data_IF_849848344621
#
_entry.id   IF_849848344621
#
_cell.length_a   1.000
_cell.length_b   1.000
_cell.length_c   1.000
_cell.angle_alpha   90.00
_cell.angle_beta   90.00
_cell.angle_gamma   90.00
#
_symmetry.space_group_name_H-M   'P 1'
#
loop_
_entity.id
_entity.type
_entity.pdbx_description
1 polymer ?
#
# COMPACT_ATOMS: atom_id res chain seq x y z
N UNK A 1 -12.61 6.82 1.00
CA UNK A 1 -11.42 7.56 1.35
C UNK A 1 -11.50 8.12 -0.42
N UNK A 2 -10.91 9.76 -0.24
CA UNK A 2 -10.44 9.63 -1.49
C UNK A 2 -9.06 9.54 -1.97
N UNK A 3 -8.43 9.75 -2.94
CA UNK A 3 -6.78 9.28 -3.33
C UNK A 3 -6.09 10.04 -2.67
N UNK A 4 -6.56 11.00 -2.13
CA UNK A 4 -5.55 11.73 -1.18
C UNK A 4 -4.92 11.49 0.57
N UNK A 5 -6.39 10.85 0.56
CA UNK A 5 -6.16 10.24 1.97
C UNK A 5 -5.75 8.61 1.68
N UNK A 6 -6.12 8.37 0.50
CA UNK A 6 -5.04 7.10 0.57
C UNK A 6 -3.69 7.17 0.35
N UNK A 7 -3.21 7.65 -0.41
CA UNK A 7 -1.35 8.30 -0.31
C UNK A 7 -1.41 8.60 0.70
N UNK A 8 -1.89 9.66 1.51
CA UNK A 8 -1.06 10.07 3.06
C UNK A 8 -1.07 8.46 4.04
N UNK A 9 -2.27 7.80 3.93
CA UNK A 9 -2.14 6.51 4.48
C UNK A 9 -0.75 5.46 4.02
N UNK A 10 -1.00 5.46 3.08
CA UNK A 10 0.28 4.74 2.40
C UNK A 10 1.40 4.69 2.67
N UNK A 11 1.15 6.15 2.70
CA UNK A 11 3.10 6.64 3.12
C UNK A 11 3.46 6.43 4.32
N UNK A 12 2.44 6.92 5.35
CA UNK A 12 2.05 6.68 6.81
C UNK A 12 2.73 5.03 7.11
N UNK A 13 2.18 4.09 6.50
CA UNK A 13 2.85 2.67 6.48
C UNK A 13 3.67 2.64 5.69
N UNK A 14 4.19 3.34 4.89
CA UNK A 14 6.14 3.13 4.32
C UNK A 14 6.81 3.58 5.07
N UNK A 15 6.44 4.69 5.97
CA UNK A 15 7.26 5.46 7.09
C UNK A 15 7.48 4.62 8.44
N UNK A 16 6.16 4.03 8.89
CA UNK A 16 6.49 3.06 9.90
C UNK A 16 7.17 1.79 9.26
N UNK A 17 7.07 1.04 7.98
CA UNK A 17 8.09 -0.09 8.16
C UNK A 17 9.61 0.56 7.72
N UNK A 18 9.93 1.25 7.14
CA UNK A 18 10.88 2.22 7.21
C UNK A 18 11.68 2.38 8.43
N UNK A 19 11.21 2.95 9.23
CA UNK A 19 11.53 2.61 10.75
C UNK A 19 11.83 1.77 11.59
N UNK A 20 10.72 0.93 11.36
CA UNK A 20 11.29 -0.81 11.66
C UNK A 20 12.64 -1.53 11.04
N UNK A 21 12.69 -1.24 9.68
CA UNK A 21 13.63 -2.28 8.60
C UNK A 21 15.00 -0.73 9.35
N UNK A 22 14.75 0.09 9.44
CA UNK A 22 16.24 0.64 9.87
C UNK A 22 16.62 0.64 10.72
N UNK A 23 15.60 0.63 12.36
CA UNK A 23 15.68 -0.18 13.43
C UNK A 23 16.24 -1.10 13.48
N UNK A 24 16.12 -2.25 12.65
CA UNK A 24 16.48 -3.76 12.98
C UNK A 24 17.54 -3.92 12.05
N UNK A 25 17.32 -3.89 11.19
CA UNK A 25 18.36 -4.28 9.93
C UNK A 25 19.15 -3.64 9.06
N UNK A 26 18.69 -2.26 9.02
CA UNK A 26 18.98 -0.96 8.23
C UNK A 26 20.54 -0.31 9.09
N UNK A 27 21.73 -0.67 10.20
CA UNK A 27 22.42 -0.28 10.68
C UNK A 27 23.83 -0.07 9.60
N UNK A 28 24.58 0.66 9.20
CA UNK A 28 25.34 0.85 8.08
C UNK A 28 25.26 -0.04 6.71
N UNK A 29 23.82 -0.25 6.20
CA UNK A 29 23.19 -1.06 5.20
C UNK A 29 22.56 0.04 4.12
N UNK A 30 22.35 -0.17 2.75
CA UNK A 30 21.92 0.37 2.48
C UNK A 30 20.57 -0.82 2.15
N UNK A 31 19.26 0.42 2.68
CA UNK A 31 18.07 -0.64 2.62
C UNK A 31 16.91 0.15 1.26
N UNK A 32 16.61 -0.48 -0.07
CA UNK A 32 15.73 -0.93 -0.28
C UNK A 32 14.22 -1.80 -0.32
N UNK A 33 13.41 -1.25 -0.92
CA UNK A 33 12.16 -1.98 -0.73
C UNK A 33 10.72 -0.98 -1.73
N UNK A 34 9.63 -1.71 -2.04
CA UNK A 34 8.50 -1.07 -2.41
C UNK A 34 7.43 -1.09 -1.88
N UNK A 35 6.79 0.14 -0.88
CA UNK A 35 6.31 0.21 0.18
C UNK A 35 4.66 -0.16 -0.72
N UNK A 36 4.62 0.51 -1.96
CA UNK A 36 3.57 0.37 -2.84
C UNK A 36 3.02 -1.11 -3.13
N UNK A 37 4.66 -1.74 -3.41
CA UNK A 37 3.94 -3.48 -3.76
C UNK A 37 3.73 -4.36 -2.27
N UNK A 38 4.26 -3.82 -1.02
CA UNK A 38 3.89 -4.23 0.02
C UNK A 38 2.21 -3.74 0.50
N UNK A 39 2.09 -2.67 -0.30
CA UNK A 39 0.68 -2.11 0.33
C UNK A 39 -0.66 -3.45 -0.74
N UNK A 40 0.02 -3.38 -2.13
CA UNK A 40 -0.83 -3.87 -2.99
C UNK A 40 -1.07 -5.41 -2.61
N UNK A 41 0.05 -6.27 -2.35
CA UNK A 41 -0.36 -7.58 -1.67
C UNK A 41 -0.89 -7.63 -0.48
N UNK A 42 -0.78 -6.63 0.66
CA UNK A 42 -1.69 -6.60 1.63
C UNK A 42 -3.01 -6.55 1.31
N UNK A 43 -3.69 -5.52 0.15
CA UNK A 43 -4.74 -5.33 -0.51
C UNK A 43 -5.49 -6.74 -0.60
N UNK A 44 -4.60 -7.25 -1.50
CA UNK A 44 -5.10 -8.63 -1.81
C UNK A 44 -5.49 -9.64 -0.46
N UNK A 45 -4.59 -10.00 0.00
CA UNK A 45 -4.56 -10.37 1.56
C UNK A 45 -5.66 -10.06 2.29
N UNK A 46 -5.93 -8.95 2.51
CA UNK A 46 -7.06 -8.33 3.12
C UNK A 46 -8.40 -8.75 2.40
N UNK A 47 -9.01 -8.52 1.25
CA UNK A 47 -9.51 -9.02 0.48
C UNK A 47 -10.19 -10.71 0.35
N UNK A 48 -9.20 -11.87 0.79
CA UNK A 48 -9.38 -13.16 1.29
C UNK A 48 -9.28 -13.50 2.60
N UNK A 49 -9.51 -12.31 3.71
CA UNK A 49 -9.40 -12.47 4.85
C UNK A 49 -10.69 -11.94 5.61
N UNK A 50 -11.14 -12.81 7.34
CA UNK A 50 -12.16 -12.01 7.58
C UNK A 50 -11.58 -12.12 9.49
N UNK A 51 -12.54 -11.50 9.92
CA UNK A 51 -12.37 -11.14 11.56
C UNK A 51 -11.04 -10.46 11.60
N UNK A 52 -10.87 -10.81 12.93
CA UNK A 52 -9.23 -10.09 13.64
C UNK A 52 -8.53 -10.02 12.57
N UNK A 53 -7.99 -10.78 11.60
CA UNK A 53 -7.09 -10.66 10.67
C UNK A 53 -7.45 -9.67 9.36
N UNK A 54 -8.94 -9.66 9.24
CA UNK A 54 -8.67 -8.23 8.58
C UNK A 54 -8.47 -7.10 9.16
N UNK A 55 -9.27 -7.14 10.09
CA UNK A 55 -9.32 -5.72 10.97
C UNK A 55 -7.76 -5.53 11.42
N UNK A 56 -6.84 -6.48 11.76
CA UNK A 56 -5.35 -5.86 11.43
C UNK A 56 -4.75 -5.49 10.58
N UNK A 57 -5.24 -6.00 9.35
CA UNK A 57 -4.41 -5.54 7.39
C UNK A 57 -5.43 -3.90 7.82
N UNK A 58 -6.41 -4.21 7.92
CA UNK A 58 -7.05 -2.57 7.87
C UNK A 58 -6.72 -1.76 8.50
N UNK A 59 -6.28 -1.95 10.22
CA UNK A 59 -5.56 -0.99 10.82
C UNK A 59 -4.41 -0.88 10.12
N UNK A 60 -3.24 -1.53 9.78
CA UNK A 60 -2.17 -1.25 9.55
C UNK A 60 -1.89 -0.09 8.33
N UNK A 61 -3.46 -0.82 7.21
CA UNK A 61 -3.54 -0.14 6.22
C UNK A 61 -3.89 1.32 5.97
N UNK A 62 -4.28 1.52 7.58
CA UNK A 62 -5.32 2.55 7.63
C UNK A 62 -6.28 2.91 6.65
N UNK A 63 -7.01 1.89 6.53
CA UNK A 63 -8.17 1.72 5.91
C UNK A 63 -9.77 1.49 6.21
N UNK A 64 -10.71 2.19 5.73
CA UNK A 64 -11.73 1.92 6.66
C UNK A 64 -12.82 0.12 5.74
N UNK A 65 -12.39 0.07 4.86
CA UNK A 65 -12.50 -0.98 3.89
C UNK A 65 -11.81 -1.76 3.32
N UNK A 66 -12.55 -2.78 3.22
CA UNK A 66 -12.00 -3.39 1.44
C UNK A 66 -11.99 -2.99 0.44
N UNK A 67 -13.41 -2.09 0.27
CA UNK A 67 -13.70 -1.67 -1.15
C UNK A 67 -12.91 -0.07 -1.11
N UNK A 68 -12.02 0.51 -0.19
CA UNK A 68 -11.47 1.48 -0.59
C UNK A 68 -9.96 1.29 -0.63
N UNK A 69 -9.59 -0.07 -0.12
CA UNK A 69 -7.96 -0.92 -0.74
C UNK A 69 -8.30 -1.37 -2.23
N UNK A 70 -9.65 -2.19 -2.60
CA UNK A 70 -9.65 -2.18 -4.06
C UNK A 70 -9.76 -1.03 -4.81
N UNK A 71 -10.47 0.27 -4.77
CA UNK A 71 -10.55 0.92 -5.16
C UNK A 71 -9.28 2.20 -5.31
N UNK A 72 -8.19 2.14 -4.54
CA UNK A 72 -7.09 2.71 -4.42
C UNK A 72 -6.07 1.96 -5.28
N UNK A 73 -6.46 0.61 -5.60
CA UNK A 73 -5.59 -0.75 -6.52
C UNK A 73 -6.14 -0.13 -7.58
N UNK A 74 -7.46 -0.18 -7.99
CA UNK A 74 -7.89 0.09 -8.92
C UNK A 74 -7.68 1.49 -9.85
N UNK A 75 -7.66 2.49 -9.12
CA UNK A 75 -6.94 3.90 -9.22
C UNK A 75 -5.14 3.93 -9.80
N UNK A 76 -4.89 3.14 -8.94
CA UNK A 76 -3.29 2.41 -9.27
C UNK A 76 -3.16 1.98 -10.63
N UNK A 77 -3.83 1.28 -11.06
CA UNK A 77 -3.50 0.47 -12.49
C UNK A 77 -4.42 1.00 -13.78
N UNK A 78 -5.14 2.40 -13.23
CA UNK A 78 -5.89 2.96 -14.38
C UNK A 78 -4.82 4.01 -14.65
N UNK A 79 -3.98 4.74 -13.73
CA UNK A 79 -2.70 5.57 -13.95
C UNK A 79 -1.69 5.05 -14.75
N UNK A 80 -2.03 3.31 -14.66
CA UNK A 80 -0.45 2.80 -15.17
C UNK A 80 -1.01 2.69 -17.17
N UNK A 81 -2.29 2.01 -17.01
CA UNK A 81 -2.60 1.97 -18.38
C UNK A 81 -2.85 3.20 -18.93
N UNK A 82 -2.81 4.54 -18.89
CA UNK A 82 -3.02 5.65 -19.33
C UNK A 82 -1.34 6.37 -19.39
N UNK A 83 -0.49 5.83 -18.98
CA UNK A 83 1.21 6.51 -18.89
C UNK A 83 1.78 5.42 -20.15
N UNK A 84 0.98 3.63 -20.49
CA UNK A 84 0.83 3.34 -21.39
C UNK A 84 0.52 3.65 -22.57
N UNK A 85 -0.53 3.68 -22.37
CA UNK A 85 -1.17 5.02 -23.70
C UNK A 85 -0.66 5.82 -24.59
N UNK A 86 -0.19 6.61 -23.35
CA UNK A 86 0.38 7.92 -23.61
C UNK A 86 1.99 7.28 -24.55
N UNK A 87 2.61 6.30 -24.09
CA UNK A 87 3.96 6.24 -24.22
C UNK A 87 4.08 5.77 -25.98
N UNK A 88 2.55 5.34 -26.02
CA UNK A 88 2.29 4.17 -27.32
C UNK A 88 1.93 5.15 -28.87
N UNK A 89 1.96 6.65 -28.18
CA UNK A 89 0.78 7.80 -29.12
C UNK A 89 2.17 8.62 -29.88
#
# INVERSE_FOLDING_TARGET
>A
MDLHESIMNQNDMALNITKHLFSKEGKDKNLVFSALSIHVVLSIIASGSKGATLDQILSFLRSNSIDHLNSFVSQLISIDSMFEQLRAA
#
